data_IF_188704938988
#
_entry.id   IF_188704938988
#
_cell.length_a   1.000
_cell.length_b   1.000
_cell.length_c   1.000
_cell.angle_alpha   90.00
_cell.angle_beta   90.00
_cell.angle_gamma   90.00
#
_symmetry.space_group_name_H-M   'P 1'
#
loop_
_entity.id
_entity.type
_entity.pdbx_description
1 polymer ?
#
# COMPACT_ATOMS: atom_id res chain seq x y z
N UNK A 1 -9.56 -4.19 -7.82
CA UNK A 1 -8.29 -4.26 -8.60
C UNK A 1 -7.28 -4.97 -8.60
N UNK A 2 -7.39 -6.01 -7.28
CA UNK A 2 -6.92 -7.01 -6.85
C UNK A 2 -6.76 -8.10 -7.46
N UNK A 3 -5.28 -8.58 -7.64
CA UNK A 3 -5.29 -10.31 -8.48
C UNK A 3 -5.52 -11.33 -7.18
N UNK A 4 -6.49 -12.01 -7.28
CA UNK A 4 -6.08 -12.99 -6.84
C UNK A 4 -5.51 -14.24 -6.44
N UNK A 5 -4.78 -13.87 -7.53
CA UNK A 5 -3.53 -14.87 -7.53
C UNK A 5 -2.44 -14.32 -6.60
N UNK A 6 -2.22 -13.06 -6.91
CA UNK A 6 -0.80 -12.72 -6.20
C UNK A 6 -1.58 -12.17 -4.66
N UNK A 7 -2.77 -12.23 -4.46
CA UNK A 7 -3.10 -12.43 -2.90
C UNK A 7 -3.32 -13.22 -1.89
N UNK A 8 -3.73 -13.92 -2.99
CA UNK A 8 -4.06 -15.61 -2.50
C UNK A 8 -2.27 -16.58 -2.11
N UNK A 9 -1.61 -15.85 -3.02
CA UNK A 9 -0.03 -16.22 -2.60
C UNK A 9 1.13 -15.68 -1.43
N UNK A 10 0.56 -14.22 -1.58
CA UNK A 10 0.90 -13.74 -0.33
C UNK A 10 -0.12 -14.02 1.22
N UNK A 11 -1.23 -14.53 0.77
CA UNK A 11 -1.66 -15.00 2.38
C UNK A 11 -1.20 -16.52 2.41
N UNK A 12 -0.95 -17.56 1.26
CA UNK A 12 -0.03 -18.43 1.93
C UNK A 12 1.02 -18.08 2.25
N UNK A 13 1.82 -17.37 2.10
CA UNK A 13 2.98 -17.45 2.46
C UNK A 13 3.09 -16.67 4.05
N UNK A 14 2.16 -15.62 4.29
CA UNK A 14 1.53 -14.83 5.68
C UNK A 14 1.42 -16.59 6.66
N UNK A 15 0.55 -17.58 5.80
CA UNK A 15 -0.05 -18.47 6.81
C UNK A 15 1.05 -19.64 7.39
N UNK A 16 2.22 -19.73 6.37
CA UNK A 16 3.41 -20.40 6.57
C UNK A 16 4.51 -19.93 7.33
N UNK A 17 4.96 -18.73 7.20
CA UNK A 17 6.05 -18.11 7.50
C UNK A 17 5.63 -17.42 8.95
N UNK A 18 4.19 -16.73 9.43
CA UNK A 18 3.87 -16.46 10.90
C UNK A 18 4.48 -15.63 11.47
N UNK A 19 4.58 -14.51 10.47
CA UNK A 19 5.57 -13.08 10.99
C UNK A 19 4.38 -12.81 12.56
N UNK A 20 5.85 -12.58 13.48
CA UNK A 20 5.06 -11.51 14.62
C UNK A 20 4.38 -10.31 14.34
N UNK A 21 4.87 -9.30 12.92
CA UNK A 21 4.51 -8.29 12.51
C UNK A 21 4.11 -8.43 11.14
N UNK A 22 2.52 -7.66 10.83
CA UNK A 22 2.15 -8.13 9.24
C UNK A 22 2.01 -6.49 9.10
N UNK A 23 2.33 -6.12 8.15
CA UNK A 23 2.07 -4.24 8.03
C UNK A 23 1.48 -4.53 5.83
N UNK A 24 0.60 -3.73 5.96
CA UNK A 24 0.03 -3.58 4.84
C UNK A 24 0.40 -2.17 4.55
N UNK A 25 1.08 -1.91 3.44
CA UNK A 25 2.11 -0.12 3.19
C UNK A 25 1.16 0.42 2.37
N UNK A 26 -0.72 0.69 2.63
CA UNK A 26 -1.18 1.70 1.62
C UNK A 26 -1.71 0.85 0.70
N UNK A 27 -3.29 1.59 0.15
CA UNK A 27 -3.83 1.92 -0.99
C UNK A 27 -4.38 -0.07 -0.76
N UNK A 28 -4.97 -0.21 0.29
CA UNK A 28 -5.76 -1.81 0.56
C UNK A 28 -7.60 -1.36 0.18
N UNK A 29 -7.79 -0.39 -0.26
CA UNK A 29 -8.93 0.16 -1.07
C UNK A 29 -8.58 1.29 -2.39
N UNK A 30 -9.23 0.66 -3.36
CA UNK A 30 -8.76 1.76 -4.27
C UNK A 30 -9.18 3.33 -3.95
N UNK A 31 -10.74 3.36 -4.11
CA UNK A 31 -12.13 4.29 -3.79
C UNK A 31 -11.57 4.67 -5.61
N UNK A 32 -12.13 4.04 -6.26
CA UNK A 32 -12.04 4.91 -7.46
C UNK A 32 -13.06 5.74 -7.61
N UNK A 33 -14.17 5.68 -7.31
CA UNK A 33 -15.10 6.84 -7.73
C UNK A 33 -15.16 8.12 -7.12
N UNK A 34 -13.90 7.97 -5.91
CA UNK A 34 -13.63 9.46 -5.38
C UNK A 34 -12.37 10.25 -5.91
N UNK A 35 -11.87 9.79 -7.16
CA UNK A 35 -10.80 9.97 -7.98
C UNK A 35 -11.63 11.33 -8.65
N UNK A 36 -10.49 12.73 -8.83
CA UNK A 36 -10.97 13.34 -9.46
C UNK A 36 -10.70 12.86 -11.13
N UNK A 37 -12.81 13.99 -11.27
CA UNK A 37 -13.16 13.07 -12.41
C UNK A 37 -13.72 12.42 -12.94
N UNK A 38 -13.66 10.89 -11.79
CA UNK A 38 -14.99 9.88 -11.61
C UNK A 38 -16.60 10.59 -11.77
N UNK A 39 -16.41 11.66 -11.31
CA UNK A 39 -18.18 12.64 -11.56
C UNK A 39 -18.26 12.93 -13.08
N UNK A 40 -17.46 12.59 -14.21
CA UNK A 40 -17.37 13.33 -15.22
C UNK A 40 -17.67 12.21 -16.07
N UNK A 41 -17.72 10.91 -16.17
CA UNK A 41 -17.90 9.75 -16.83
C UNK A 41 -18.80 8.84 -16.27
N UNK A 42 -20.25 8.88 -16.50
CA UNK A 42 -21.48 7.98 -15.89
C UNK A 42 -21.23 6.90 -16.53
N UNK A 43 -20.67 6.13 -17.75
CA UNK A 43 -20.33 4.86 -17.83
C UNK A 43 -19.37 4.17 -17.24
N UNK A 44 -18.15 5.15 -16.40
CA UNK A 44 -16.97 4.48 -16.39
C UNK A 44 -17.14 3.11 -14.96
N UNK A 45 -18.19 2.98 -14.15
CA UNK A 45 -18.58 2.17 -13.30
C UNK A 45 -18.22 2.66 -11.96
N UNK A 46 -18.01 4.08 -11.82
CA UNK A 46 -17.43 4.30 -10.18
C UNK A 46 -18.98 4.47 -9.41
N UNK A 47 -19.64 3.83 -9.21
CA UNK A 47 -21.03 3.61 -8.68
C UNK A 47 -20.32 3.62 -7.05
N UNK A 48 -21.66 3.97 -6.69
CA UNK A 48 -22.11 3.91 -4.93
C UNK A 48 -21.91 2.35 -4.20
N UNK A 49 -22.00 1.57 -5.00
CA UNK A 49 -22.34 0.35 -4.62
C UNK A 49 -21.17 -0.60 -5.25
N UNK A 50 -20.26 0.20 -6.18
CA UNK A 50 -18.83 -0.74 -6.59
C UNK A 50 -17.79 0.24 -5.37
N UNK A 51 -17.76 1.19 -4.80
CA UNK A 51 -17.25 1.66 -3.78
C UNK A 51 -17.37 0.87 -2.24
N UNK A 52 -18.85 0.50 -2.02
CA UNK A 52 -19.19 -0.55 -0.90
C UNK A 52 -18.82 -1.75 -0.72
N UNK A 53 -17.84 -2.63 -2.10
CA UNK A 53 -17.76 -3.65 -2.06
C UNK A 53 -16.16 -3.35 -2.46
N UNK A 54 -15.55 -2.33 -2.98
CA UNK A 54 -14.00 -1.82 -3.05
C UNK A 54 -13.96 -1.73 -1.57
N UNK A 55 -14.46 -1.12 -0.35
CA UNK A 55 -14.30 -1.03 1.05
C UNK A 55 -14.50 -2.24 1.75
N UNK A 56 -15.56 -3.28 1.50
CA UNK A 56 -15.73 -4.42 2.06
C UNK A 56 -14.32 -6.26 1.76
N UNK A 57 -14.03 -5.78 0.30
CA UNK A 57 -12.84 -6.51 -0.04
C UNK A 57 -11.88 -6.19 0.61
N UNK A 58 -11.24 -4.88 0.59
CA UNK A 58 -9.97 -4.58 1.01
C UNK A 58 -10.42 -4.72 3.00
N UNK A 59 -11.29 -4.27 3.48
CA UNK A 59 -10.93 -4.95 4.85
C UNK A 59 -11.04 -6.14 4.81
N UNK A 60 -12.01 -6.92 4.44
CA UNK A 60 -11.29 -8.44 4.37
C UNK A 60 -10.01 -9.25 4.29
N UNK A 61 -9.78 -8.06 3.30
CA UNK A 61 -8.20 -8.76 2.85
C UNK A 61 -7.23 -8.17 3.67
N UNK A 62 -7.10 -7.28 4.80
CA UNK A 62 -6.67 -6.80 5.51
C UNK A 62 -6.94 -7.63 7.07
N UNK A 63 -7.86 -8.29 7.46
CA UNK A 63 -8.13 -9.18 8.04
C UNK A 63 -8.03 -10.38 7.78
N UNK A 64 -7.95 -10.93 6.64
CA UNK A 64 -7.15 -12.22 6.04
C UNK A 64 -5.60 -12.25 6.93
N UNK A 65 -5.45 -10.93 6.12
CA UNK A 65 -3.99 -10.90 6.54
C UNK A 65 -3.08 -11.19 7.75
N UNK A 66 -4.62 -10.51 8.75
CA UNK A 66 -4.42 -10.42 10.33
C UNK A 66 -3.07 -9.36 10.69
N UNK A 67 -3.31 -8.17 9.71
CA UNK A 67 -2.31 -7.14 9.70
C UNK A 67 -2.02 -6.34 11.43
N UNK A 68 -0.98 -5.93 11.68
CA UNK A 68 -0.67 -5.52 12.64
C UNK A 68 -0.63 -3.96 12.57
N UNK A 69 -0.62 -3.60 11.75
CA UNK A 69 -0.66 -2.01 11.01
C UNK A 69 -1.02 -2.21 9.93
N UNK A 70 -1.78 -0.82 9.51
CA UNK A 70 -2.09 -0.68 8.08
C UNK A 70 -1.98 1.33 7.71
N UNK A 71 -0.70 1.06 6.97
CA UNK A 71 -0.69 2.38 6.65
C UNK A 71 -1.73 3.15 5.23
N UNK A 72 -2.23 4.00 5.62
CA UNK A 72 -3.34 5.08 4.69
C UNK A 72 -1.88 4.96 3.68
N UNK A 73 -2.91 4.41 1.89
CA UNK A 73 -1.99 5.48 1.13
C UNK A 73 -2.81 6.63 0.43
N UNK A 74 -1.76 7.14 -0.70
CA UNK A 74 -2.68 8.32 -1.49
C UNK A 74 -4.27 7.77 -1.74
N UNK A 75 -4.46 6.77 -1.34
CA UNK A 75 -6.14 6.26 -2.35
C UNK A 75 -7.01 6.79 -0.80
N UNK A 76 -6.40 5.98 -0.02
CA UNK A 76 -7.61 6.20 1.59
C UNK A 76 -7.57 7.81 1.71
N UNK A 77 -6.04 8.45 1.27
CA UNK A 77 -5.77 9.88 1.99
C UNK A 77 -7.03 10.94 1.18
N UNK A 78 -7.69 10.21 -0.13
CA UNK A 78 -8.82 11.12 -0.73
C UNK A 78 -10.20 10.94 0.23
N UNK A 79 -10.48 9.99 0.98
CA UNK A 79 -11.23 9.82 1.79
C UNK A 79 -11.18 11.19 3.02
N UNK A 80 -9.97 10.99 3.64
CA UNK A 80 -9.59 12.52 4.91
C UNK A 80 -9.72 13.62 4.35
N UNK A 81 -9.48 13.54 3.02
CA UNK A 81 -9.44 14.75 2.40
C UNK A 81 -11.26 15.41 2.15
N UNK A 82 -12.03 14.31 1.51
CA UNK A 82 -13.55 14.42 1.52
C UNK A 82 -14.41 14.79 2.79
N UNK A 83 -13.41 14.16 4.04
CA UNK A 83 -14.19 14.38 4.90
C UNK A 83 -14.24 16.28 5.71
N UNK A 84 -13.35 17.02 4.83
CA UNK A 84 -13.28 18.16 4.74
C UNK A 84 -14.33 18.67 4.09
N UNK A 85 -14.93 18.60 2.97
CA UNK A 85 -15.80 18.74 2.15
C UNK A 85 -16.40 19.86 2.81
N UNK A 86 -16.70 20.95 2.01
CA UNK A 86 -18.17 22.08 2.47
C UNK A 86 -19.37 21.04 2.43
N UNK A 87 -19.54 20.36 1.20
CA UNK A 87 -20.75 19.57 1.33
C UNK A 87 -20.84 19.04 2.57
N UNK A 88 -21.41 19.26 2.93
CA UNK A 88 -22.13 18.02 4.40
C UNK A 88 -22.80 16.48 3.91
N UNK A 89 -23.16 16.42 3.10
CA UNK A 89 -23.62 15.05 2.44
C UNK A 89 -22.34 14.58 2.19
N UNK A 90 -21.50 14.95 1.32
CA UNK A 90 -20.43 14.58 1.15
C UNK A 90 -19.37 14.42 2.49
N UNK A 91 -18.98 15.71 3.09
CA UNK A 91 -18.31 15.24 4.54
C UNK A 91 -19.21 14.39 5.13
N UNK A 92 -19.80 13.62 5.75
CA UNK A 92 -21.00 13.07 6.38
C UNK A 92 -20.01 11.74 5.90
N UNK A 93 -20.66 11.80 4.55
CA UNK A 93 -20.34 10.04 3.85
C UNK A 93 -19.18 9.68 3.89
N UNK A 94 -17.90 10.48 3.75
CA UNK A 94 -16.43 9.82 3.56
C UNK A 94 -16.13 9.97 5.28
N UNK A 95 -16.72 10.56 6.48
CA UNK A 95 -16.64 10.29 7.81
C UNK A 95 -17.09 9.00 8.30
N UNK A 96 -18.23 8.93 7.86
CA UNK A 96 -18.77 7.54 8.26
C UNK A 96 -18.03 6.19 7.28
N UNK A 97 -17.20 6.05 6.15
CA UNK A 97 -16.36 5.61 5.94
C UNK A 97 -14.82 4.94 6.58
N UNK A 98 -14.79 6.31 6.83
CA UNK A 98 -13.35 6.51 7.93
C UNK A 98 -13.76 5.85 9.24
N UNK A 99 -14.74 6.23 9.80
CA UNK A 99 -15.21 5.59 11.03
C UNK A 99 -15.45 3.56 11.25
N UNK A 100 -16.09 3.22 9.74
CA UNK A 100 -16.07 1.89 9.48
C UNK A 100 -14.99 1.06 9.34
N UNK A 101 -13.66 1.70 8.81
CA UNK A 101 -12.40 1.61 8.71
C UNK A 101 -11.67 1.48 9.86
N UNK A 102 -11.67 2.60 10.89
CA UNK A 102 -10.96 2.96 11.95
C UNK A 102 -11.51 1.47 12.99
N UNK A 103 -12.54 1.46 13.06
CA UNK A 103 -13.87 -0.07 13.61
C UNK A 103 -13.29 -1.44 13.08
N UNK A 104 -12.86 -1.21 12.17
CA UNK A 104 -12.41 -2.63 11.65
C UNK A 104 -10.80 -2.89 12.50
N UNK A 105 -9.91 -1.82 11.99
CA UNK A 105 -8.66 -1.76 12.81
C UNK A 105 -8.91 -2.26 14.14
N UNK A 106 -9.33 -1.50 14.49
CA UNK A 106 -10.21 -1.60 16.51
C UNK A 106 -10.33 -3.32 16.69
N UNK A 107 -10.90 -3.87 16.16
CA UNK A 107 -11.08 -5.17 16.09
C UNK A 107 -9.83 -5.98 15.44
N UNK A 108 -9.42 -5.63 14.85
CA UNK A 108 -7.69 -6.74 14.98
C UNK A 108 -7.20 -6.21 15.54
N UNK A 109 -7.49 -5.22 16.75
CA UNK A 109 -5.71 -4.08 17.03
C UNK A 109 -4.54 -4.06 16.39
N UNK A 110 -4.94 -3.63 15.25
CA UNK A 110 -4.16 -3.13 14.74
C UNK A 110 -4.03 -1.56 14.65
N UNK A 111 -2.63 -1.07 14.02
CA UNK A 111 -2.44 0.42 14.38
C UNK A 111 -2.54 1.04 13.19
N UNK A 112 -3.79 1.97 12.58
CA UNK A 112 -3.56 3.10 11.53
C UNK A 112 -2.39 4.22 11.77
N UNK A 113 -1.55 3.64 10.54
CA UNK A 113 -0.81 4.76 10.56
C UNK A 113 -1.00 6.08 9.12
N UNK A 114 -0.83 7.34 9.76
CA UNK A 114 -1.95 8.42 8.56
C UNK A 114 -0.62 8.32 7.13
N UNK A 115 -1.69 9.05 5.98
CA UNK A 115 -0.42 9.13 4.90
C UNK A 115 -0.16 11.01 4.99
N UNK A 116 1.00 10.89 4.96
CA UNK A 116 1.81 12.24 5.33
C UNK A 116 3.19 12.08 3.95
N UNK A 117 3.17 11.61 2.97
CA UNK A 117 4.21 11.80 2.01
C UNK A 117 5.70 11.35 2.87
N UNK A 118 6.42 11.80 3.24
CA UNK A 118 7.71 11.21 3.39
C UNK A 118 8.04 11.89 5.17
N UNK A 119 6.52 12.32 5.98
CA UNK A 119 7.13 12.89 7.25
C UNK A 119 6.97 11.52 8.14
N UNK A 120 7.44 12.01 9.33
CA UNK A 120 7.87 11.12 10.28
C UNK A 120 6.80 10.32 10.88
N UNK A 121 5.75 10.75 10.93
CA UNK A 121 4.24 10.76 10.82
C UNK A 121 3.60 9.57 10.29
N UNK A 122 4.14 9.27 9.08
CA UNK A 122 3.85 8.16 8.30
C UNK A 122 4.73 7.32 8.03
N UNK A 123 6.03 7.42 9.00
CA UNK A 123 6.81 6.37 8.77
C UNK A 123 6.30 5.38 9.98
N UNK A 124 6.87 4.22 10.71
CA UNK A 124 6.94 2.92 11.40
C UNK A 124 8.70 2.59 11.47
N UNK A 125 9.01 2.29 12.23
CA UNK A 125 10.76 1.85 11.99
C UNK A 125 10.53 0.45 13.20
N UNK A 126 11.34 -0.88 11.93
CA UNK A 126 12.13 -2.03 12.54
C UNK A 126 13.45 -1.90 12.51
N UNK A 127 14.35 -1.96 13.69
CA UNK A 127 15.66 -2.08 13.37
C UNK A 127 15.90 -0.67 12.84
N UNK A 128 16.67 -0.65 11.76
CA UNK A 128 17.64 0.52 11.76
C UNK A 128 16.38 0.74 9.99
N UNK A 129 15.30 0.11 9.68
CA UNK A 129 14.79 0.28 8.50
C UNK A 129 13.44 1.20 8.77
N UNK A 130 12.65 2.15 8.05
CA UNK A 130 11.31 2.74 7.96
C UNK A 130 10.71 2.06 6.84
N UNK A 131 9.41 2.09 7.00
CA UNK A 131 8.28 1.61 6.82
C UNK A 131 7.31 2.85 6.53
N UNK A 132 6.80 2.73 5.05
CA UNK A 132 5.83 3.98 4.58
C UNK A 132 5.12 3.75 3.53
N UNK A 133 4.05 4.64 2.97
CA UNK A 133 3.33 3.69 1.70
C UNK A 133 4.40 4.17 0.70
N UNK A 134 4.76 5.37 0.95
CA UNK A 134 5.95 6.21 -0.13
C UNK A 134 4.67 7.70 -0.87
N UNK A 135 5.43 8.18 -1.68
CA UNK A 135 5.06 9.24 -2.56
C UNK A 135 5.63 9.97 -3.45
N UNK A 136 7.10 9.27 -3.99
CA UNK A 136 8.08 9.45 -5.25
C UNK A 136 7.60 8.01 -6.26
N UNK A 137 6.90 9.23 -7.62
CA UNK A 137 6.82 8.19 -8.52
C UNK A 137 7.51 8.02 -9.55
N UNK A 138 8.68 8.54 -9.51
CA UNK A 138 9.77 8.68 -10.30
C UNK A 138 10.38 7.22 -10.97
N UNK A 139 11.11 6.95 -12.26
CA UNK A 139 12.09 5.81 -12.56
C UNK A 139 12.65 5.14 -11.39
N UNK A 140 13.31 6.15 -10.11
CA UNK A 140 14.46 6.30 -9.09
C UNK A 140 13.50 6.04 -7.85
N UNK A 141 12.30 6.18 -7.86
CA UNK A 141 11.94 5.98 -6.40
C UNK A 141 12.20 5.22 -5.00
N UNK A 142 12.76 4.24 -5.56
CA UNK A 142 13.62 3.59 -4.19
C UNK A 142 14.89 3.74 -3.81
N UNK A 143 15.57 4.76 -4.83
CA UNK A 143 16.85 4.79 -4.47
C UNK A 143 16.47 6.61 -3.99
N UNK A 144 15.65 7.67 -4.72
CA UNK A 144 15.21 8.61 -4.36
C UNK A 144 14.39 8.67 -2.80
N UNK A 145 13.78 7.87 -2.71
CA UNK A 145 13.17 7.91 -1.26
C UNK A 145 14.16 7.37 -0.18
N UNK A 146 15.14 6.55 -0.26
CA UNK A 146 16.06 6.08 0.44
C UNK A 146 16.95 7.79 0.76
N UNK A 147 17.20 7.96 -0.11
CA UNK A 147 17.92 9.73 0.22
C UNK A 147 17.53 10.48 0.56
N UNK A 148 15.92 11.15 0.64
CA UNK A 148 15.24 12.11 1.35
C UNK A 148 14.82 11.43 2.65
N UNK A 149 14.89 10.10 2.74
CA UNK A 149 14.06 9.92 4.44
C UNK A 149 16.18 9.86 4.99
N UNK A 150 17.08 9.52 4.44
CA UNK A 150 18.63 9.44 5.09
C UNK A 150 18.53 7.99 6.14
N UNK A 151 17.75 7.62 5.20
CA UNK A 151 17.81 5.99 5.89
C UNK A 151 17.69 4.61 4.88
N UNK A 152 16.99 3.66 5.66
CA UNK A 152 17.13 2.61 4.41
C UNK A 152 15.39 2.36 4.97
N UNK A 153 14.65 1.82 3.55
CA UNK A 153 13.43 2.56 3.60
C UNK A 153 12.72 1.41 3.21
N UNK A 154 11.25 0.24 3.25
CA UNK A 154 10.55 -0.32 2.51
C UNK A 154 9.15 0.93 2.10
N UNK A 155 8.58 0.46 1.13
CA UNK A 155 7.79 1.53 0.60
C UNK A 155 7.35 0.73 -0.74
N UNK A 156 5.98 1.21 -0.88
CA UNK A 156 5.52 0.41 -2.22
C UNK A 156 5.16 1.50 -3.02
N UNK A 157 4.02 2.24 -3.71
CA UNK A 157 3.25 2.75 -4.44
C UNK A 157 3.35 3.24 -5.77
N UNK A 158 4.72 2.50 -6.06
CA UNK A 158 4.96 2.48 -7.77
C UNK A 158 4.38 1.08 -8.03
N UNK A 159 4.35 0.13 -7.49
CA UNK A 159 3.52 -0.96 -8.02
C UNK A 159 4.64 -1.70 -8.57
N UNK A 160 6.49 -1.47 -8.53
CA UNK A 160 7.39 -2.72 -8.86
C UNK A 160 8.04 -2.85 -7.54
N UNK A 161 8.51 -4.44 -7.77
CA UNK A 161 9.51 -4.39 -6.74
C UNK A 161 10.38 -4.18 -7.85
N UNK A 162 11.57 -2.72 -6.61
CA UNK A 162 12.93 -2.85 -6.81
C UNK A 162 13.38 -2.33 -5.84
N UNK A 163 14.77 -2.22 -5.30
CA UNK A 163 15.61 -2.23 -4.50
C UNK A 163 16.80 -1.44 -5.40
N UNK A 164 17.32 -0.34 -5.12
CA UNK A 164 18.22 0.55 -5.37
C UNK A 164 18.81 1.81 -3.76
N UNK A 165 20.52 1.58 -4.19
CA UNK A 165 21.27 2.15 -2.78
C UNK A 165 20.83 3.91 -3.24
N UNK A 166 20.75 4.24 -2.13
CA UNK A 166 21.06 5.77 -2.17
C UNK A 166 22.36 5.86 -2.39
N UNK A 167 22.72 7.54 -3.16
CA UNK A 167 23.45 8.46 -3.57
C UNK A 167 24.36 8.93 -2.21
N UNK A 168 24.29 8.42 -1.39
CA UNK A 168 24.74 9.19 -0.30
C UNK A 168 26.15 8.59 0.83
N UNK A 169 26.40 9.06 1.58
CA UNK A 169 28.04 8.74 1.63
C UNK A 169 27.85 7.04 2.75
N UNK A 170 26.78 6.89 3.44
CA UNK A 170 26.24 6.01 4.22
C UNK A 170 25.42 5.42 3.30
N UNK A 171 25.44 3.85 2.70
CA UNK A 171 24.69 3.19 1.94
C UNK A 171 23.12 3.21 2.70
N UNK A 172 22.54 3.91 2.42
CA UNK A 172 21.29 3.67 2.53
C UNK A 172 20.63 2.83 1.43
N UNK A 173 19.40 2.05 1.69
CA UNK A 173 19.12 0.59 0.72
C UNK A 173 17.45 1.43 0.42
N UNK A 174 16.74 1.56 -0.41
CA UNK A 174 15.13 1.80 -0.73
C UNK A 174 14.86 0.82 -1.78
N UNK A 175 13.47 -0.25 -0.64
CA UNK A 175 12.72 -1.36 -1.19
C UNK A 175 11.71 -0.68 -1.26
N UNK A 176 10.66 -1.49 -2.67
CA UNK A 176 9.98 -0.95 -3.09
C UNK A 176 9.68 -2.53 -3.26
N UNK A 177 8.21 -3.09 -2.53
CA UNK A 177 7.99 -4.13 -2.24
C UNK A 177 6.80 -4.57 -3.36
N UNK A 178 6.40 -3.57 -4.37
CA UNK A 178 5.53 -3.76 -5.47
C UNK A 178 4.50 -4.06 -4.98
N UNK A 179 3.06 -4.58 -6.41
CA UNK A 179 1.73 -4.08 -5.59
C UNK A 179 0.82 -6.12 -5.52
N UNK A 180 -0.30 -6.48 -5.42
CA UNK A 180 -0.47 -7.22 -5.27
C UNK A 180 -1.96 -6.87 -6.46
N UNK A 181 -2.42 -6.17 -6.96
CA UNK A 181 -3.57 -5.47 -8.13
C UNK A 181 -3.09 -6.14 -9.38
N UNK A 182 -3.94 -6.04 -10.30
CA UNK A 182 -3.97 -6.37 -11.76
C UNK A 182 -3.09 -6.05 -12.14
N UNK A 183 -2.02 -6.30 -13.17
CA UNK A 183 -1.09 -5.82 -13.64
C UNK A 183 -1.55 -5.01 -15.28
N UNK A 184 -2.61 -5.51 -15.62
CA UNK A 184 -3.36 -4.74 -17.30
C UNK A 184 -4.51 -4.33 -16.39
N UNK A 185 -4.54 -3.49 -16.52
CA UNK A 185 -5.78 -1.83 -16.10
C UNK A 185 -5.83 -1.88 -17.58
N UNK A 186 -8.03 -1.65 -17.83
CA UNK A 186 -8.42 -1.01 -19.02
C UNK A 186 -7.94 0.36 -19.29
N UNK A 187 -7.73 1.01 -18.40
CA UNK A 187 -7.61 2.65 -17.72
C UNK A 187 -6.04 2.76 -18.60
N UNK A 188 -5.25 2.09 -18.14
CA UNK A 188 -3.62 2.06 -18.59
C UNK A 188 -2.83 1.40 -19.30
N UNK A 189 -3.71 0.88 -20.40
CA UNK A 189 -3.20 0.33 -21.66
C UNK A 189 -1.79 0.88 -22.33
N UNK A 190 -2.16 1.91 -22.74
CA UNK A 190 -1.51 2.85 -23.63
C UNK A 190 -0.18 3.52 -22.07
N UNK A 191 -0.20 3.11 -21.02
CA UNK A 191 0.97 3.88 -20.25
C UNK A 191 1.86 3.10 -20.05
N UNK A 192 2.87 3.61 -20.12
CA UNK A 192 4.50 3.61 -20.23
C UNK A 192 4.54 2.77 -18.31
N UNK A 193 3.98 3.35 -17.65
CA UNK A 193 4.16 3.77 -15.96
C UNK A 193 3.84 1.97 -15.61
N UNK A 194 2.53 1.63 -16.07
CA UNK A 194 2.05 0.57 -15.93
C UNK A 194 3.09 -0.65 -16.16
N UNK A 195 3.78 -0.49 -16.96
CA UNK A 195 4.49 -1.77 -18.05
C UNK A 195 5.55 -2.43 -16.91
N UNK A 196 6.09 -1.24 -15.96
CA UNK A 196 6.76 -1.79 -14.84
C UNK A 196 6.67 -2.26 -13.68
N UNK A 197 5.39 -2.66 -13.64
CA UNK A 197 4.34 -3.56 -12.31
C UNK A 197 4.89 -4.63 -12.12
N UNK A 198 4.73 -4.94 -11.09
CA UNK A 198 5.22 -5.77 -10.95
C UNK A 198 4.37 -6.87 -9.28
N UNK A 199 3.96 -7.86 -9.06
CA UNK A 199 3.19 -7.98 -7.97
C UNK A 199 4.87 -8.87 -6.87
N UNK A 200 4.56 -8.36 -5.70
CA UNK A 200 5.55 -8.67 -4.93
C UNK A 200 4.98 -8.16 -3.44
N UNK A 201 5.94 -8.30 -2.59
CA UNK A 201 5.95 -8.35 -0.87
C UNK A 201 7.05 -8.28 -0.69
N UNK A 202 7.24 -7.46 0.34
CA UNK A 202 8.55 -7.50 1.25
C UNK A 202 8.43 -8.36 2.58
N UNK A 203 9.72 -9.14 2.51
CA UNK A 203 9.48 -9.97 4.21
C UNK A 203 10.71 -10.37 4.92
N UNK A 204 11.01 -10.61 6.21
CA UNK A 204 12.09 -10.57 6.45
C UNK A 204 12.74 -11.01 8.04
N UNK A 205 13.71 -10.58 8.72
CA UNK A 205 13.22 -10.58 10.24
C UNK A 205 14.37 -9.43 10.88
N UNK A 206 13.93 -8.73 11.87
CA UNK A 206 14.05 -7.70 12.34
C UNK A 206 15.06 -8.08 14.03
N UNK A 207 15.92 -6.61 14.58
CA UNK A 207 16.25 -6.73 15.78
C UNK A 207 15.98 -5.19 16.07
N UNK A 208 15.96 -4.95 17.49
CA UNK A 208 15.89 -3.69 17.62
C UNK A 208 17.15 -2.49 17.14
N UNK A 209 18.07 -3.04 16.53
CA UNK A 209 19.01 -2.24 15.87
C UNK A 209 19.31 -2.63 14.15
N UNK A 210 18.33 -3.38 13.68
CA UNK A 210 18.77 -4.16 12.09
C UNK A 210 17.35 -4.55 11.93
N UNK A 211 17.81 -4.26 10.52
CA UNK A 211 16.01 -4.91 9.52
C UNK A 211 16.64 -5.56 8.31
N UNK A 212 16.89 -6.97 8.12
CA UNK A 212 17.09 -8.02 6.52
C UNK A 212 15.95 -7.63 6.22
N UNK A 213 15.70 -6.84 5.17
CA UNK A 213 14.51 -7.23 3.88
C UNK A 213 14.96 -7.89 2.90
N UNK A 214 13.49 -8.70 2.53
CA UNK A 214 13.86 -9.55 0.92
C UNK A 214 12.89 -9.31 0.38
N UNK A 215 13.06 -8.55 -0.91
CA UNK A 215 12.23 -9.06 -1.74
C UNK A 215 11.14 -9.99 -2.75
N UNK A 216 9.89 -9.91 -2.31
CA UNK A 216 9.57 -11.02 -3.02
C UNK A 216 9.20 -10.82 -4.65
N UNK A 217 9.21 -11.08 -5.85
CA UNK A 217 8.43 -10.69 -6.91
C UNK A 217 8.06 -12.40 -7.50
N UNK A 218 6.07 -12.13 -7.21
CA UNK A 218 5.47 -13.55 -7.36
C UNK A 218 5.39 -13.37 -8.96
N UNK A 219 5.91 -13.06 -10.18
CA UNK A 219 5.68 -13.26 -11.60
C UNK A 219 6.61 -14.51 -12.10
N UNK A 220 6.25 -14.62 -12.94
CA UNK A 220 4.71 -15.24 -13.34
C UNK A 220 4.21 -16.57 -12.87
N UNK A 221 5.18 -17.10 -11.53
CA UNK A 221 4.76 -18.76 -11.51
C UNK A 221 4.06 -18.95 -10.14
N UNK A 222 3.93 -17.79 -8.99
CA UNK A 222 3.66 -17.28 -7.56
C UNK A 222 3.78 -18.34 -7.40
N UNK A 223 5.26 -18.77 -7.13
CA UNK A 223 6.12 -19.62 -6.58
C UNK A 223 6.76 -18.51 -5.16
N UNK A 224 6.26 -19.26 -4.18
CA UNK A 224 6.92 -18.78 -2.84
C UNK A 224 8.47 -19.07 -2.16
N UNK A 225 8.95 -18.45 -1.37
CA UNK A 225 10.48 -18.44 -0.98
C UNK A 225 10.44 -19.41 0.05
N UNK A 226 9.81 -20.44 0.16
CA UNK A 226 9.55 -21.22 1.25
C UNK A 226 9.17 -22.82 1.16
#
# INVERSE_FOLDING_TARGET
LADPKATNAILKFRKAWKPDECWHLGDAVDLAAMRAGAQRDPDSGDRAQDMADDLLAGLSYLQELEVTKWFMGNHEDRLARLAYSPNAVVSYAAGAVIARMADAMKALKAEIVPYAGLRPECCRQLGDTLFLHGSLYNMQASRDTAEALSSNCVFVHTHKVAMEKARTQKPFTGYNAGCAVRLHVDYAKNNRSTLSWSHGFAWGEYTDTHCIVRLEQLSPHYRLPL
#
